data_IF_849239572917
#
_entry.id   IF_849239572917
#
_cell.length_a   1.000
_cell.length_b   1.000
_cell.length_c   1.000
_cell.angle_alpha   90.00
_cell.angle_beta   90.00
_cell.angle_gamma   90.00
#
_symmetry.space_group_name_H-M   'P 1'
#
loop_
_entity.id
_entity.type
_entity.pdbx_description
1 polymer ?
#
# COMPACT_ATOMS: atom_id res chain seq x y z
N UNK A 1 44.52 14.54 40.60
CA UNK A 1 44.29 14.39 42.20
C UNK A 1 42.65 13.54 42.31
N UNK A 2 43.12 12.84 43.05
CA UNK A 2 41.50 12.22 43.44
C UNK A 2 40.72 11.38 42.53
N UNK A 3 40.63 10.34 42.18
CA UNK A 3 40.14 9.06 42.79
C UNK A 3 38.53 8.79 43.95
N UNK A 4 38.13 7.86 43.98
CA UNK A 4 37.26 6.90 44.48
C UNK A 4 36.31 6.79 43.56
N UNK A 5 35.41 5.50 43.35
CA UNK A 5 35.78 4.17 43.82
C UNK A 5 34.54 4.08 45.08
N UNK A 6 34.44 3.31 44.91
CA UNK A 6 33.01 2.13 45.20
C UNK A 6 31.84 1.80 44.55
N UNK A 7 31.02 0.54 44.81
CA UNK A 7 31.68 -0.82 44.90
C UNK A 7 30.05 -1.59 44.52
N UNK A 8 30.34 -2.98 44.51
CA UNK A 8 29.29 -3.66 43.79
C UNK A 8 28.55 -4.49 44.87
N UNK A 9 26.91 -4.75 45.25
CA UNK A 9 26.66 -5.80 45.72
C UNK A 9 25.76 -6.06 45.52
N UNK A 10 25.98 -7.62 45.21
CA UNK A 10 24.54 -8.47 44.92
C UNK A 10 24.03 -8.97 45.75
N UNK A 11 22.78 -9.18 45.40
CA UNK A 11 22.04 -9.78 46.40
C UNK A 11 21.10 -11.06 45.65
N UNK A 12 21.61 -12.25 45.37
CA UNK A 12 20.77 -13.66 45.48
C UNK A 12 20.00 -13.87 46.36
N UNK A 13 18.72 -13.91 46.78
CA UNK A 13 18.00 -14.96 46.98
C UNK A 13 17.17 -15.79 46.29
N UNK A 14 17.56 -17.12 46.77
CA UNK A 14 16.54 -18.05 45.97
C UNK A 14 15.31 -18.59 47.60
N UNK A 15 14.72 -18.61 46.54
CA UNK A 15 13.53 -19.38 47.66
C UNK A 15 12.84 -20.39 47.05
N UNK A 16 13.27 -21.83 47.27
CA UNK A 16 12.50 -22.58 46.88
C UNK A 16 11.41 -23.50 47.62
N UNK A 17 10.14 -23.83 46.59
CA UNK A 17 9.68 -24.96 47.51
C UNK A 17 8.26 -24.53 48.02
N UNK A 18 7.13 -25.00 47.42
CA UNK A 18 6.32 -26.10 47.83
C UNK A 18 4.84 -26.47 47.07
N UNK A 19 5.32 -27.50 46.71
CA UNK A 19 3.85 -28.56 46.02
C UNK A 19 2.64 -28.81 47.41
N UNK A 20 1.98 -28.31 46.49
CA UNK A 20 0.75 -28.53 47.60
C UNK A 20 -0.70 -29.40 46.69
N UNK A 21 -0.60 -30.74 46.18
CA UNK A 21 -1.68 -31.42 45.66
C UNK A 21 -2.73 -31.26 46.31
N UNK A 22 -3.82 -30.78 45.88
CA UNK A 22 -5.36 -30.99 46.76
C UNK A 22 -5.88 -31.23 45.54
N UNK A 23 -6.48 -32.68 45.29
CA UNK A 23 -7.81 -33.21 44.60
C UNK A 23 -9.32 -32.55 45.97
N UNK A 24 -9.89 -32.22 44.95
CA UNK A 24 -11.49 -31.80 45.86
C UNK A 24 -12.37 -31.34 44.73
N UNK A 25 -12.84 -32.83 44.41
CA UNK A 25 -14.50 -32.68 43.96
C UNK A 25 -15.24 -31.89 43.69
N UNK A 26 -16.11 -31.31 43.41
CA UNK A 26 -17.35 -30.13 43.59
C UNK A 26 -18.03 -29.24 42.40
N UNK A 27 -18.47 -30.12 42.32
CA UNK A 27 -19.50 -29.36 40.82
C UNK A 27 -19.91 -28.15 41.48
N UNK A 28 -19.71 -27.29 40.17
CA UNK A 28 -20.40 -25.92 40.66
C UNK A 28 -20.68 -25.20 38.89
N UNK A 29 -21.61 -25.94 38.49
CA UNK A 29 -22.12 -25.16 36.92
C UNK A 29 -21.67 -23.54 37.84
N UNK A 30 -20.87 -23.10 36.44
CA UNK A 30 -20.47 -22.07 36.34
C UNK A 30 -19.91 -21.81 34.74
N UNK A 31 -21.20 -21.52 34.11
CA UNK A 31 -21.11 -21.79 32.67
C UNK A 31 -20.89 -19.82 32.61
N UNK A 32 -19.30 -19.56 32.84
CA UNK A 32 -18.73 -18.47 31.93
C UNK A 32 -18.57 -18.42 30.93
N UNK A 33 -19.64 -17.91 29.90
CA UNK A 33 -19.43 -17.79 28.26
C UNK A 33 -18.49 -16.90 27.96
N UNK A 34 -16.97 -18.22 27.94
CA UNK A 34 -16.10 -17.57 27.41
C UNK A 34 -16.11 -16.64 25.80
N UNK A 35 -16.33 -15.28 26.33
CA UNK A 35 -16.46 -14.31 24.97
C UNK A 35 -15.65 -14.91 23.91
N UNK A 36 -16.45 -15.25 22.62
CA UNK A 36 -15.33 -15.45 21.59
C UNK A 36 -14.28 -14.69 21.66
N UNK A 37 -13.62 -14.60 21.46
CA UNK A 37 -12.25 -13.65 21.65
C UNK A 37 -12.15 -13.06 19.86
N UNK A 38 -12.75 -12.09 19.75
CA UNK A 38 -12.97 -11.64 18.04
C UNK A 38 -11.44 -11.32 18.00
N UNK A 39 -10.54 -11.53 17.57
CA UNK A 39 -9.43 -11.24 16.94
C UNK A 39 -8.88 -9.99 17.05
N UNK A 40 -7.90 -9.65 16.30
CA UNK A 40 -7.85 -8.40 15.92
C UNK A 40 -7.37 -7.79 14.41
N UNK A 41 -7.55 -6.36 14.06
CA UNK A 41 -6.39 -6.30 13.00
C UNK A 41 -5.62 -4.97 12.96
N UNK A 42 -4.42 -5.55 12.41
CA UNK A 42 -3.37 -4.32 12.27
C UNK A 42 -3.33 -4.25 10.87
N UNK A 43 -3.68 -3.10 10.69
CA UNK A 43 -3.77 -2.66 9.00
C UNK A 43 -2.36 -1.48 9.10
N UNK A 44 -1.35 -1.75 8.43
CA UNK A 44 -0.33 -0.66 8.10
C UNK A 44 -0.69 -0.25 6.41
N UNK A 45 -1.16 1.13 6.91
CA UNK A 45 -1.40 1.83 5.95
C UNK A 45 -0.19 2.62 5.24
N UNK A 46 -0.43 2.65 3.84
CA UNK A 46 0.57 3.23 2.61
C UNK A 46 0.40 4.18 2.28
N UNK A 47 -0.93 4.75 2.28
CA UNK A 47 -1.55 5.94 1.76
C UNK A 47 -1.38 7.53 2.91
N UNK A 48 -0.46 7.82 3.41
CA UNK A 48 -0.51 8.78 4.34
C UNK A 48 -1.96 9.96 4.39
N UNK A 49 -2.21 10.29 3.17
CA UNK A 49 -2.92 11.35 2.54
C UNK A 49 -4.75 10.59 2.74
N UNK A 50 -5.02 9.20 3.23
CA UNK A 50 -6.27 8.34 3.57
C UNK A 50 -5.76 8.32 5.18
N UNK A 51 -5.05 8.50 5.91
CA UNK A 51 -4.89 8.23 7.68
C UNK A 51 -5.99 8.49 8.28
N UNK A 52 -6.68 9.83 7.81
CA UNK A 52 -7.90 9.97 8.57
C UNK A 52 -8.57 9.27 8.34
N UNK A 53 -9.28 8.92 7.38
CA UNK A 53 -10.22 7.75 6.49
C UNK A 53 -10.25 6.75 6.90
N UNK A 54 -9.08 6.15 7.38
CA UNK A 54 -8.88 4.56 7.56
C UNK A 54 -8.71 4.84 9.44
N UNK A 55 -8.44 5.94 9.87
CA UNK A 55 -8.52 5.64 11.15
C UNK A 55 -10.43 6.02 11.55
N UNK A 56 -10.85 6.65 10.94
CA UNK A 56 -12.62 6.83 10.83
C UNK A 56 -12.67 5.20 10.33
N UNK A 57 -12.71 4.72 9.69
CA UNK A 57 -13.18 3.04 9.27
C UNK A 57 -12.88 2.63 9.86
N UNK A 58 -11.93 2.29 10.92
CA UNK A 58 -11.35 1.72 11.78
C UNK A 58 -12.27 1.24 12.94
N UNK A 59 -12.34 2.59 13.41
CA UNK A 59 -13.42 2.64 14.40
C UNK A 59 -15.19 2.46 14.11
N UNK A 60 -15.47 2.80 12.98
CA UNK A 60 -17.15 2.61 12.61
C UNK A 60 -16.89 0.92 12.54
N UNK A 61 -15.81 -0.27 12.15
CA UNK A 61 -15.68 -1.56 11.74
C UNK A 61 -15.26 -2.14 13.47
N UNK A 62 -14.66 -1.32 14.33
CA UNK A 62 -14.79 -1.95 15.78
C UNK A 62 -16.22 -1.17 16.59
N UNK A 63 -17.05 -0.36 16.42
CA UNK A 63 -17.85 -0.19 17.27
C UNK A 63 -18.86 -1.18 16.25
N UNK A 64 -19.49 -1.50 15.29
CA UNK A 64 -19.88 -2.38 14.65
C UNK A 64 -19.89 -4.00 15.26
N UNK A 65 -18.64 -4.28 14.86
CA UNK A 65 -18.53 -6.09 15.04
C UNK A 65 -17.69 -6.28 16.07
N UNK A 66 -17.35 -4.96 17.01
CA UNK A 66 -16.38 -5.25 17.91
C UNK A 66 -14.91 -5.98 17.96
N UNK A 67 -14.60 -5.97 16.83
CA UNK A 67 -13.32 -6.48 16.01
C UNK A 67 -12.11 -5.21 16.42
N UNK A 68 -11.19 -5.48 17.41
CA UNK A 68 -10.51 -4.10 17.91
C UNK A 68 -9.74 -3.95 15.99
N UNK A 69 -10.01 -2.58 15.79
CA UNK A 69 -8.90 -2.64 14.18
C UNK A 69 -7.60 -1.00 14.69
N UNK A 70 -6.24 -1.47 14.72
CA UNK A 70 -5.63 -0.55 14.56
C UNK A 70 -5.12 -0.04 13.49
N UNK A 71 -5.06 0.95 13.29
CA UNK A 71 -4.05 1.31 11.75
C UNK A 71 -2.78 2.52 12.50
N UNK A 72 -1.60 1.68 11.50
CA UNK A 72 -0.25 2.49 11.49
C UNK A 72 -0.28 3.26 9.85
N UNK A 73 0.19 4.65 9.83
CA UNK A 73 0.24 4.78 8.62
C UNK A 73 1.94 5.12 8.83
N UNK A 74 2.32 4.30 7.16
CA UNK A 74 3.72 4.97 7.57
C UNK A 74 3.93 6.40 6.95
N UNK A 75 4.98 7.09 6.95
CA UNK A 75 5.79 8.25 6.39
C UNK A 75 5.83 8.40 4.44
N UNK A 76 5.71 9.12 4.26
CA UNK A 76 5.68 8.98 2.61
C UNK A 76 6.88 8.56 2.33
N UNK A 77 6.74 7.96 1.20
CA UNK A 77 8.48 6.85 0.89
C UNK A 77 9.12 5.82 1.68
N UNK A 78 8.76 6.11 2.85
CA UNK A 78 9.07 5.14 4.17
C UNK A 78 8.30 3.57 4.09
N UNK A 79 7.34 3.19 3.23
CA UNK A 79 6.71 2.14 3.76
C UNK A 79 7.46 0.81 3.84
N UNK A 80 7.95 0.86 2.82
CA UNK A 80 8.98 -0.78 3.27
C UNK A 80 9.99 -0.88 4.29
N UNK A 81 10.56 0.67 4.66
CA UNK A 81 10.92 0.29 5.66
C UNK A 81 10.45 -0.04 7.00
N UNK A 82 9.27 0.87 6.99
CA UNK A 82 8.58 0.76 8.31
C UNK A 82 7.55 -0.90 8.20
N UNK A 83 7.28 -1.32 6.90
CA UNK A 83 6.78 -2.80 6.89
C UNK A 83 7.88 -3.89 7.34
N UNK A 84 9.32 -3.87 6.96
CA UNK A 84 10.26 -4.63 7.31
C UNK A 84 10.43 -4.67 8.71
N UNK A 85 10.33 -2.86 9.83
CA UNK A 85 10.34 -2.53 11.19
C UNK A 85 9.14 -3.33 11.77
N UNK A 86 8.23 -3.43 11.43
CA UNK A 86 6.51 -3.63 11.81
C UNK A 86 6.87 -5.18 12.34
N UNK A 87 7.43 -5.88 10.84
CA UNK A 87 6.89 -7.64 10.65
C UNK A 87 8.41 -8.08 11.87
N UNK A 88 8.95 -7.73 12.28
CA UNK A 88 10.07 -7.76 13.15
C UNK A 88 9.41 -7.94 14.45
N UNK A 89 8.20 -7.40 14.64
CA UNK A 89 7.86 -7.16 16.25
C UNK A 89 7.26 -8.36 16.77
N UNK A 90 6.49 -8.29 17.86
CA UNK A 90 5.74 -9.73 18.17
C UNK A 90 4.40 -9.18 17.89
N UNK A 91 3.77 -8.00 18.04
CA UNK A 91 2.45 -7.27 17.18
C UNK A 91 2.86 -6.94 15.75
N UNK A 92 2.82 -8.08 14.97
CA UNK A 92 3.15 -7.31 13.23
C UNK A 92 1.80 -7.18 12.82
N UNK A 93 2.03 -6.63 11.45
CA UNK A 93 0.46 -5.81 10.80
C UNK A 93 0.00 -7.67 10.11
N UNK A 94 -1.01 -7.59 9.93
CA UNK A 94 -1.79 -8.69 9.91
C UNK A 94 -2.64 -8.10 8.20
N UNK A 95 -2.87 -6.89 7.73
CA UNK A 95 -3.04 -6.64 6.78
C UNK A 95 -2.32 -5.58 6.39
N UNK A 96 -1.28 -5.83 5.15
CA UNK A 96 -0.24 -4.94 4.53
C UNK A 96 -0.64 -4.91 2.81
N UNK A 97 0.36 -3.74 2.96
CA UNK A 97 0.00 -3.96 1.02
C UNK A 97 1.58 -4.29 0.55
N UNK A 98 1.65 -5.37 -0.63
CA UNK A 98 2.56 -5.56 -1.50
C UNK A 98 2.35 -4.81 -2.59
N UNK A 99 4.08 -4.27 -2.99
CA UNK A 99 4.22 -3.60 -4.31
C UNK A 99 4.25 -4.66 -5.44
N UNK A 100 3.29 -5.17 -5.76
CA UNK A 100 3.43 -6.03 -7.13
C UNK A 100 4.55 -6.94 -7.01
N UNK A 101 4.69 -7.80 -8.02
CA UNK A 101 5.84 -8.93 -8.23
C UNK A 101 6.98 -8.87 -7.50
N UNK A 102 7.47 -7.55 -7.65
CA UNK A 102 9.13 -7.40 -7.10
C UNK A 102 8.71 -7.46 -5.34
N UNK A 103 7.42 -6.74 -4.99
CA UNK A 103 6.94 -6.57 -3.42
C UNK A 103 7.00 -8.07 -2.75
N UNK A 104 6.14 -8.71 -3.69
CA UNK A 104 5.49 -10.39 -3.74
C UNK A 104 7.26 -10.56 -3.23
N UNK A 105 7.74 -11.17 -4.25
CA UNK A 105 9.22 -11.59 -4.13
C UNK A 105 10.38 -11.48 -2.57
N UNK A 106 9.93 -10.14 -1.88
CA UNK A 106 10.33 -9.68 -0.89
C UNK A 106 9.21 -10.68 0.79
N UNK A 107 7.59 -10.72 0.68
CA UNK A 107 6.85 -11.00 1.45
C UNK A 107 5.76 -12.03 1.15
N UNK A 108 6.03 -12.63 0.25
CA UNK A 108 5.12 -13.80 -0.21
C UNK A 108 5.34 -14.96 1.02
N UNK A 109 6.25 -14.93 1.99
CA UNK A 109 6.29 -16.06 2.75
C UNK A 109 4.97 -15.94 4.79
N UNK A 110 5.04 -14.27 4.19
CA UNK A 110 4.09 -13.56 5.30
C UNK A 110 2.71 -13.53 5.05
N UNK A 111 1.96 -13.67 3.51
CA UNK A 111 1.07 -13.56 2.92
C UNK A 111 0.49 -14.58 3.11
N UNK A 112 -1.15 -14.42 3.20
CA UNK A 112 -2.19 -15.66 3.79
C UNK A 112 -2.71 -15.81 2.26
N UNK A 113 -3.26 -17.24 1.60
CA UNK A 113 -3.89 -17.30 0.83
C UNK A 113 -4.79 -16.88 0.77
N UNK A 114 -5.63 -16.46 -0.59
CA UNK A 114 -6.80 -15.29 -0.34
C UNK A 114 -7.97 -16.06 -0.93
N UNK A 115 -7.19 -17.26 -2.03
CA UNK A 115 -8.15 -17.68 -3.07
C UNK A 115 -9.50 -18.35 -2.67
N UNK A 116 -9.53 -18.63 -1.10
CA UNK A 116 -10.72 -19.21 -0.53
C UNK A 116 -11.40 -17.87 -0.41
N UNK A 117 -11.35 -16.63 -0.07
CA UNK A 117 -11.45 -15.97 0.00
C UNK A 117 -13.16 -15.04 -0.09
N UNK A 118 -13.44 -14.73 0.58
CA UNK A 118 -14.70 -13.99 -0.23
C UNK A 118 -14.53 -12.81 -0.93
N UNK A 119 -13.45 -11.77 -0.43
CA UNK A 119 -12.77 -10.12 -1.38
C UNK A 119 -12.08 -11.42 -2.25
N UNK A 120 -11.60 -12.14 -2.55
CA UNK A 120 -11.56 -12.90 -3.59
C UNK A 120 -12.32 -13.21 -4.91
N UNK A 121 -13.57 -13.35 -4.67
CA UNK A 121 -14.64 -14.13 -5.54
C UNK A 121 -15.16 -12.89 -5.82
N UNK A 122 -15.69 -11.57 -5.32
CA UNK A 122 -15.69 -10.21 -5.77
C UNK A 122 -14.86 -9.27 -6.72
N UNK A 123 -13.80 -9.94 -6.90
CA UNK A 123 -12.80 -9.13 -7.97
C UNK A 123 -13.60 -9.47 -9.26
N UNK A 124 -13.21 -8.25 -9.99
CA UNK A 124 -14.24 -7.98 -11.15
C UNK A 124 -13.20 -8.10 -12.26
N UNK A 125 -12.00 -9.02 -12.06
CA UNK A 125 -10.85 -9.51 -13.07
C UNK A 125 -9.73 -10.52 -12.22
N UNK A 126 -9.56 -11.52 -12.79
CA UNK A 126 -8.42 -11.75 -12.34
C UNK A 126 -7.15 -11.08 -12.02
N UNK A 127 -7.12 -10.20 -13.25
CA UNK A 127 -5.54 -9.63 -13.39
C UNK A 127 -5.64 -8.52 -12.20
N UNK A 128 -6.42 -8.57 -11.44
CA UNK A 128 -6.51 -8.03 -9.91
C UNK A 128 -5.86 -8.66 -8.65
N UNK A 129 -5.51 -9.99 -8.94
CA UNK A 129 -5.27 -10.55 -8.15
C UNK A 129 -3.49 -10.94 -8.30
N UNK A 130 -2.82 -10.91 -7.22
CA UNK A 130 -1.11 -11.01 -6.95
C UNK A 130 -1.01 -12.37 -6.79
N UNK A 131 -0.57 -13.47 -7.29
CA UNK A 131 -0.30 -14.72 -7.66
C UNK A 131 0.85 -15.30 -7.28
N UNK A 132 1.56 -16.65 -6.79
CA UNK A 132 2.89 -16.75 -6.19
C UNK A 132 2.04 -18.33 -6.57
N UNK A 133 2.72 -18.58 -7.98
CA UNK A 133 2.18 -20.20 -8.15
C UNK A 133 0.43 -19.78 -8.22
N UNK A 134 -0.26 -21.01 -7.82
CA UNK A 134 -1.21 -21.47 -7.29
C UNK A 134 -2.12 -20.16 -6.21
N UNK A 135 -1.17 -19.77 -5.38
CA UNK A 135 -1.53 -18.87 -4.18
C UNK A 135 -2.13 -17.77 -5.16
N UNK A 136 -3.15 -16.98 -4.22
CA UNK A 136 -3.51 -15.91 -4.19
C UNK A 136 -3.40 -15.03 -2.93
N UNK A 137 -1.80 -14.46 -3.47
CA UNK A 137 -0.99 -13.86 -1.96
C UNK A 137 -1.49 -12.38 -1.81
N UNK A 138 -2.20 -11.55 -2.86
CA UNK A 138 -2.39 -10.43 -2.60
C UNK A 138 -3.70 -10.04 -3.83
N UNK A 139 -4.64 -8.89 -3.35
CA UNK A 139 -6.12 -8.80 -4.14
C UNK A 139 -5.73 -6.90 -4.06
N UNK A 140 -5.72 -6.71 -5.27
CA UNK A 140 -5.93 -5.18 -5.46
C UNK A 140 -7.31 -4.71 -4.97
N UNK A 141 -6.90 -3.67 -4.62
CA UNK A 141 -7.89 -2.95 -3.20
C UNK A 141 -8.78 -1.85 -3.71
N UNK A 142 -8.03 -1.14 -4.98
CA UNK A 142 -8.16 -0.18 -5.94
C UNK A 142 -7.52 0.02 -7.24
N UNK A 143 -8.16 0.44 -7.95
CA UNK A 143 -7.49 0.46 -9.45
C UNK A 143 -7.25 1.96 -9.46
N UNK A 144 -6.02 2.28 -9.69
CA UNK A 144 -5.49 3.87 -9.83
C UNK A 144 -5.05 3.87 -11.56
N UNK A 145 -5.35 5.09 -12.12
CA UNK A 145 -5.06 5.61 -13.63
C UNK A 145 -4.63 6.53 -13.27
N UNK A 146 -3.72 6.53 -14.79
CA UNK A 146 -2.94 8.01 -15.35
C UNK A 146 -3.51 8.26 -16.63
N UNK A 147 -3.43 9.57 -16.85
CA UNK A 147 -3.65 9.98 -17.76
C UNK A 147 -4.14 11.91 -18.17
N UNK A 148 -4.37 12.55 -18.31
CA UNK A 148 -4.33 13.90 -18.91
C UNK A 148 -5.49 14.68 -18.15
N UNK A 149 -5.59 14.83 -16.91
CA UNK A 149 -6.60 15.10 -15.75
C UNK A 149 -6.62 16.61 -16.80
N UNK A 150 -7.92 16.97 -16.40
CA UNK A 150 -8.26 18.65 -17.22
C UNK A 150 -8.63 19.23 -16.57
N UNK A 151 -9.16 20.73 -16.46
CA UNK A 151 -9.55 21.14 -15.46
C UNK A 151 -11.11 21.77 -17.12
N UNK A 152 -12.02 21.59 -16.84
CA UNK A 152 -13.39 21.86 -18.02
C UNK A 152 -13.54 23.71 -18.13
N UNK A 153 -13.25 24.09 -17.03
CA UNK A 153 -13.77 25.46 -17.27
C UNK A 153 -12.21 26.52 -17.84
N UNK A 154 -11.32 26.29 -17.88
CA UNK A 154 -10.03 26.62 -18.04
C UNK A 154 -10.14 26.23 -19.40
N UNK A 155 -10.30 24.85 -19.69
CA UNK A 155 -10.15 24.83 -21.33
C UNK A 155 -11.19 25.25 -21.78
N UNK A 156 -12.80 25.66 -21.36
CA UNK A 156 -13.70 26.16 -21.72
C UNK A 156 -13.43 27.80 -22.30
N UNK A 157 -12.54 28.23 -21.17
CA UNK A 157 -12.16 29.78 -21.10
C UNK A 157 -10.93 29.86 -22.27
N UNK A 158 -10.51 28.62 -22.97
CA UNK A 158 -9.61 29.02 -23.81
C UNK A 158 -10.29 28.89 -24.90
N UNK A 159 -11.29 28.57 -24.76
CA UNK A 159 -12.41 28.19 -26.86
C UNK A 159 -11.81 26.97 -26.80
N UNK A 160 -11.72 25.81 -26.12
CA UNK A 160 -11.63 24.40 -26.05
C UNK A 160 -12.88 23.82 -25.37
N UNK A 161 -13.37 22.04 -25.84
CA UNK A 161 -13.36 21.57 -25.10
C UNK A 161 -12.72 19.86 -25.18
N UNK A 162 -13.08 18.76 -24.68
CA UNK A 162 -12.28 17.77 -24.91
C UNK A 162 -12.33 17.00 -26.26
N UNK A 163 -13.62 17.34 -26.52
CA UNK A 163 -14.00 16.91 -28.12
C UNK A 163 -12.99 17.67 -28.96
N UNK A 164 -12.22 18.55 -28.80
CA UNK A 164 -11.16 19.19 -30.08
C UNK A 164 -9.94 18.50 -29.69
N UNK A 165 -9.85 17.57 -28.74
CA UNK A 165 -8.51 17.05 -28.44
C UNK A 165 -8.54 15.33 -28.82
N UNK A 166 -8.54 14.97 -30.09
CA UNK A 166 -8.34 13.64 -30.29
C UNK A 166 -7.24 13.00 -30.87
N UNK A 167 -6.35 13.44 -30.91
CA UNK A 167 -4.90 12.77 -31.04
C UNK A 167 -3.90 13.91 -30.23
N UNK A 168 -2.36 13.17 -30.68
CA UNK A 168 -1.32 14.29 -30.44
C UNK A 168 -1.38 15.74 -31.07
N UNK A 169 -1.55 15.58 -32.29
CA UNK A 169 -1.45 16.99 -33.19
C UNK A 169 -2.21 18.15 -32.49
N UNK A 170 -3.81 17.43 -32.37
CA UNK A 170 -4.81 18.45 -31.60
C UNK A 170 -4.46 19.12 -30.27
N UNK A 171 -4.18 17.98 -29.33
CA UNK A 171 -3.51 18.24 -27.96
C UNK A 171 -2.74 19.15 -27.98
N UNK A 172 -1.52 18.75 -28.72
CA UNK A 172 -0.20 19.81 -28.86
C UNK A 172 -0.67 21.25 -29.54
N UNK A 173 -1.83 21.28 -30.50
CA UNK A 173 -2.73 22.37 -31.07
C UNK A 173 -2.73 23.24 -30.15
N UNK A 174 -3.85 22.62 -29.23
CA UNK A 174 -4.80 23.04 -27.85
C UNK A 174 -3.33 23.93 -26.78
N UNK A 175 -2.64 22.91 -26.60
CA UNK A 175 -1.47 23.58 -25.23
C UNK A 175 -0.70 24.24 -25.95
N UNK A 176 -0.07 24.86 -27.08
CA UNK A 176 0.67 25.78 -27.94
C UNK A 176 -0.17 27.14 -28.12
N UNK A 177 -1.51 26.78 -28.21
CA UNK A 177 -2.50 28.08 -28.60
C UNK A 177 -2.68 28.70 -27.06
N UNK A 178 -2.75 27.77 -25.45
CA UNK A 178 -3.11 28.33 -24.69
C UNK A 178 -1.79 28.76 -23.80
N UNK A 179 -0.69 28.63 -24.49
CA UNK A 179 0.90 28.98 -24.61
C UNK A 179 0.93 30.46 -24.72
N UNK A 180 0.72 30.25 -25.77
CA UNK A 180 0.51 31.37 -26.97
C UNK A 180 -0.04 32.98 -26.06
N UNK A 181 -1.67 32.56 -25.48
CA UNK A 181 -2.62 33.45 -24.31
C UNK A 181 -2.35 33.23 -23.63
N UNK A 182 -1.65 32.63 -22.71
CA UNK A 182 -1.37 32.57 -21.43
C UNK A 182 -1.59 33.74 -20.56
N UNK A 183 -0.97 34.76 -20.68
CA UNK A 183 -0.73 36.02 -19.92
C UNK A 183 -2.39 36.56 -20.68
N UNK A 184 -3.00 36.64 -21.78
CA UNK A 184 -4.38 37.06 -21.73
C UNK A 184 -5.57 36.46 -20.91
N UNK A 185 -5.09 34.97 -20.55
CA UNK A 185 -6.12 33.74 -20.13
C UNK A 185 -5.94 33.89 -18.79
N UNK A 186 -4.75 34.33 -18.15
CA UNK A 186 -4.05 34.38 -16.56
C UNK A 186 -3.64 32.47 -16.18
N UNK A 187 -3.36 31.55 -17.26
CA UNK A 187 -3.05 30.41 -16.84
C UNK A 187 -2.15 30.17 -17.90
N UNK A 188 -1.25 28.83 -17.70
CA UNK A 188 -0.96 28.42 -18.22
C UNK A 188 -1.41 26.95 -18.46
N UNK A 189 -0.70 26.65 -19.86
CA UNK A 189 -1.55 25.17 -20.38
C UNK A 189 -1.15 24.14 -20.01
N UNK A 190 0.12 23.84 -18.52
CA UNK A 190 -0.02 22.60 -17.95
C UNK A 190 0.46 22.97 -16.36
N UNK A 191 0.03 22.30 -15.23
CA UNK A 191 0.79 21.83 -13.91
C UNK A 191 1.00 20.44 -14.11
N UNK A 192 2.09 20.37 -13.52
CA UNK A 192 2.76 18.30 -13.28
C UNK A 192 2.74 18.78 -11.86
N UNK A 193 3.45 17.03 -11.51
CA UNK A 193 4.04 16.94 -10.31
C UNK A 193 5.30 17.32 -10.17
N UNK A 194 5.63 17.65 -8.68
CA UNK A 194 7.09 18.07 -8.43
C UNK A 194 8.22 17.18 -9.09
N UNK A 195 9.45 17.11 -9.58
CA UNK A 195 10.75 16.14 -10.16
C UNK A 195 11.67 15.97 -8.56
N UNK A 196 11.06 16.26 -7.48
CA UNK A 196 11.09 15.61 -6.29
C UNK A 196 11.46 14.05 -6.02
N UNK A 197 11.97 13.45 -4.96
CA UNK A 197 11.69 12.30 -4.87
C UNK A 197 10.60 11.59 -4.24
N UNK A 198 9.53 12.05 -3.79
CA UNK A 198 8.11 11.88 -3.27
C UNK A 198 7.16 11.84 -4.59
N UNK A 199 7.50 12.79 -6.07
CA UNK A 199 6.40 13.26 -6.59
C UNK A 199 7.35 12.89 -8.67
N UNK A 200 8.63 12.52 -8.65
CA UNK A 200 8.98 11.90 -9.72
C UNK A 200 8.78 11.16 -10.34
N UNK A 201 8.47 10.02 -9.63
CA UNK A 201 7.95 8.51 -9.89
C UNK A 201 7.13 8.54 -10.67
N UNK A 202 5.94 9.52 -11.06
CA UNK A 202 4.97 9.70 -12.56
C UNK A 202 5.83 9.75 -13.22
N UNK A 203 6.40 10.72 -12.93
CA UNK A 203 8.09 10.22 -14.67
C UNK A 203 8.54 9.36 -14.99
N UNK A 204 9.22 8.79 -14.08
CA UNK A 204 10.05 7.80 -14.17
C UNK A 204 9.39 6.26 -14.25
N UNK A 205 8.16 6.50 -13.41
CA UNK A 205 7.83 4.74 -13.60
C UNK A 205 6.44 4.78 -14.58
N UNK A 206 5.22 5.67 -14.21
CA UNK A 206 4.72 5.70 -15.38
C UNK A 206 4.40 6.33 -16.88
N UNK A 207 5.42 7.55 -17.10
CA UNK A 207 5.50 7.80 -18.42
C UNK A 207 6.90 6.90 -19.18
N UNK A 208 7.84 6.41 -18.67
CA UNK A 208 8.60 5.67 -18.79
C UNK A 208 8.45 4.35 -19.23
N UNK A 209 7.29 3.78 -18.22
CA UNK A 209 6.91 2.35 -18.64
C UNK A 209 5.69 2.36 -20.26
N UNK A 210 5.11 3.16 -20.67
CA UNK A 210 4.45 3.42 -21.85
C UNK A 210 5.24 2.68 -22.76
N UNK A 211 6.74 2.97 -23.46
CA UNK A 211 7.08 2.88 -24.31
C UNK A 211 7.62 1.29 -24.07
N UNK A 212 8.57 1.16 -23.03
CA UNK A 212 8.53 -0.18 -22.79
C UNK A 212 6.83 -1.43 -22.52
N UNK A 213 6.16 -1.09 -22.34
CA UNK A 213 5.06 -1.71 -22.11
C UNK A 213 4.94 -2.53 -23.68
N UNK A 214 4.99 -0.89 -24.79
CA UNK A 214 4.19 -1.37 -26.09
C UNK A 214 5.41 -2.49 -26.41
N UNK A 215 6.37 -1.79 -26.55
CA UNK A 215 7.89 -2.56 -27.16
C UNK A 215 7.66 -4.42 -26.52
N UNK A 216 7.38 -4.62 -25.12
CA UNK A 216 7.18 -6.21 -24.96
C UNK A 216 5.93 -6.37 -24.89
N UNK A 217 5.21 -6.10 -24.92
CA UNK A 217 3.41 -6.16 -26.00
C UNK A 217 3.91 -6.66 -27.66
N UNK A 218 4.47 -5.99 -28.29
CA UNK A 218 4.72 -6.47 -29.72
C UNK A 218 5.86 -7.02 -29.49
N UNK A 219 6.83 -7.77 -28.90
CA UNK A 219 7.71 -8.90 -29.03
C UNK A 219 7.14 -10.08 -28.27
N UNK A 220 5.77 -9.96 -27.49
CA UNK A 220 4.70 -11.11 -27.17
C UNK A 220 5.64 -11.35 -25.14
N UNK A 221 6.34 -10.55 -25.16
CA UNK A 221 7.17 -10.87 -23.88
C UNK A 221 5.75 -10.60 -22.34
N UNK A 222 5.12 -11.64 -21.60
CA UNK A 222 3.93 -11.45 -20.84
C UNK A 222 4.33 -11.47 -19.43
N UNK A 223 5.74 -12.15 -19.54
CA UNK A 223 6.20 -11.50 -18.13
C UNK A 223 7.44 -10.97 -17.48
N UNK A 224 7.92 -11.30 -16.53
CA UNK A 224 9.36 -10.50 -15.94
C UNK A 224 10.34 -11.33 -15.82
N UNK A 225 10.40 -12.39 -16.08
CA UNK A 225 11.47 -13.82 -16.35
C UNK A 225 11.91 -14.12 -17.86
N UNK A 226 11.09 -13.36 -18.39
CA UNK A 226 11.54 -13.47 -20.22
C UNK A 226 12.48 -11.96 -20.86
N UNK A 227 12.07 -11.06 -19.88
CA UNK A 227 13.20 -9.61 -19.92
C UNK A 227 14.72 -9.72 -19.45
N UNK A 228 15.35 -10.22 -20.50
CA UNK A 228 16.66 -10.23 -20.42
C UNK A 228 17.58 -8.93 -20.59
N UNK A 229 17.16 -8.12 -21.13
CA UNK A 229 17.63 -6.63 -21.46
C UNK A 229 16.67 -5.20 -21.77
N UNK A 230 17.37 -4.15 -21.45
CA UNK A 230 15.81 -3.23 -21.85
C UNK A 230 16.62 -2.48 -23.15
N UNK A 231 15.84 -3.03 -23.94
CA UNK A 231 16.12 -2.10 -25.33
C UNK A 231 14.62 -1.68 -25.86
N UNK A 232 14.79 -0.68 -26.69
CA UNK A 232 13.39 -0.34 -27.55
C UNK A 232 13.42 0.20 -28.62
N UNK A 233 13.27 -0.45 -29.53
CA UNK A 233 13.68 -0.63 -30.85
C UNK A 233 12.34 0.26 -31.95
N UNK A 234 11.60 0.16 -31.22
CA UNK A 234 10.46 0.32 -31.83
C UNK A 234 9.38 1.88 -31.22
N UNK A 235 10.00 1.66 -29.98
CA UNK A 235 9.47 2.93 -28.41
C UNK A 235 10.11 4.09 -28.38
#
# INVERSE_FOLDING_TARGET
>A
MNKKGIAALGLSLMMAGTMLTGCGSGDSDGAGKKADAKGSVYYLNFKPEQDAQWQELAKIYEEETGVKVTVVTAASGQYETTLKSEMGKSESPTLFQVNGPVGLASWKDYCYDLGSSQVYKELTSEDFALKDGDKVAGIGYVIESYGIIYNKELLKKAGYSADDITNFDSFKKVVEDITANKDKLGFSAFTSAGMDGSSDWRFKTHLANLPIYYEYKDEGIDNTDAIKGTYLDNY
#
